data_IF_253066294035
#
_entry.id   IF_253066294035
#
_cell.length_a   1.000
_cell.length_b   1.000
_cell.length_c   1.000
_cell.angle_alpha   90.00
_cell.angle_beta   90.00
_cell.angle_gamma   90.00
#
_symmetry.space_group_name_H-M   'P 1'
#
loop_
_entity.id
_entity.type
_entity.pdbx_description
1 polymer ?
#
# COMPACT_ATOMS: atom_id res chain seq x y z
N UNK A 1 0.37 22.45 0.77
CA UNK A 1 0.40 21.17 0.88
C UNK A 1 -0.18 20.95 2.42
N UNK A 2 -1.03 20.72 2.36
CA UNK A 2 -1.85 20.55 4.14
C UNK A 2 -0.93 19.24 4.55
N UNK A 3 -0.37 19.37 5.44
CA UNK A 3 0.31 18.26 6.38
C UNK A 3 -0.87 17.33 6.74
N UNK A 4 -0.88 16.60 6.29
CA UNK A 4 -1.82 15.43 7.35
C UNK A 4 -1.84 15.20 8.66
N UNK A 5 -2.45 15.51 8.93
CA UNK A 5 -2.61 15.88 11.12
C UNK A 5 -2.12 13.94 11.58
N UNK A 6 -2.53 13.39 10.65
CA UNK A 6 -2.07 12.13 11.03
C UNK A 6 -0.70 11.53 10.75
N UNK A 7 0.35 11.94 10.29
CA UNK A 7 1.60 11.53 10.03
C UNK A 7 2.34 11.62 11.68
N UNK A 8 3.34 9.94 10.92
CA UNK A 8 3.78 9.42 12.09
C UNK A 8 5.28 9.64 11.23
N UNK A 9 6.17 10.18 12.86
CA UNK A 9 7.51 10.30 12.53
C UNK A 9 8.43 9.10 12.92
N UNK A 10 8.89 7.79 11.84
CA UNK A 10 9.38 6.70 12.05
C UNK A 10 10.68 6.81 12.96
N UNK A 11 11.18 6.29 14.04
CA UNK A 11 12.08 6.60 14.80
C UNK A 11 13.15 5.59 14.37
N UNK A 12 14.43 6.03 14.41
CA UNK A 12 15.97 5.28 14.14
C UNK A 12 15.48 3.58 14.68
N UNK A 13 14.72 2.91 15.55
CA UNK A 13 14.18 1.68 16.17
C UNK A 13 13.46 1.26 15.16
N UNK A 14 12.56 1.87 14.72
CA UNK A 14 11.51 1.97 13.22
C UNK A 14 12.01 1.35 12.26
N UNK A 15 12.89 2.07 11.77
CA UNK A 15 13.86 2.07 10.07
C UNK A 15 14.47 0.81 10.60
N UNK A 16 15.26 0.56 11.80
CA UNK A 16 16.37 -0.70 11.73
C UNK A 16 15.89 -2.27 11.72
N UNK A 17 14.32 -1.98 12.24
CA UNK A 17 13.72 -3.29 12.43
C UNK A 17 13.02 -3.68 11.01
N UNK A 18 12.95 -3.21 9.52
CA UNK A 18 12.00 -3.21 8.65
C UNK A 18 10.43 -2.90 8.95
N UNK A 19 9.68 -2.17 8.61
CA UNK A 19 8.25 -2.14 8.86
C UNK A 19 7.54 -3.32 7.99
N UNK A 20 7.04 -3.52 8.77
CA UNK A 20 5.61 -5.01 8.07
C UNK A 20 4.70 -3.90 8.02
N UNK A 21 3.93 -4.11 6.96
CA UNK A 21 2.36 -4.01 7.22
C UNK A 21 1.69 -5.29 6.64
N UNK A 22 0.79 -5.82 7.28
CA UNK A 22 -0.29 -6.42 7.24
C UNK A 22 -2.06 -6.09 6.73
N UNK A 23 -2.47 -6.98 6.16
CA UNK A 23 -3.79 -6.10 5.87
C UNK A 23 -5.17 -7.46 6.05
N UNK A 24 -6.14 -6.78 6.37
CA UNK A 24 -7.43 -7.71 6.64
C UNK A 24 -8.64 -6.65 6.15
N UNK A 25 -9.70 -7.30 5.14
CA UNK A 25 -10.86 -6.81 5.36
C UNK A 25 -11.96 -6.87 5.45
N UNK A 26 -13.02 -6.46 5.81
CA UNK A 26 -14.34 -6.83 6.07
C UNK A 26 -15.57 -6.24 5.28
N UNK A 27 -16.74 -7.32 5.03
CA UNK A 27 -17.63 -6.72 4.34
C UNK A 27 -18.98 -6.76 5.32
N UNK A 28 -19.91 -6.46 4.88
CA UNK A 28 -21.24 -6.42 5.53
C UNK A 28 -21.99 -7.54 4.77
N UNK A 29 -22.26 -8.38 5.72
CA UNK A 29 -23.10 -9.97 5.60
C UNK A 29 -23.13 -10.41 3.93
N UNK A 30 -22.41 -11.61 4.04
CA UNK A 30 -22.40 -12.16 3.01
C UNK A 30 -23.84 -13.01 2.85
N UNK A 31 -24.23 -12.56 1.24
CA UNK A 31 -25.19 -13.39 0.84
C UNK A 31 -24.26 -14.69 0.23
N UNK A 32 -25.17 -15.80 0.61
CA UNK A 32 -24.20 -17.16 0.12
C UNK A 32 -23.95 -17.28 -1.37
N UNK A 33 -24.25 -16.73 -2.47
CA UNK A 33 -23.60 -16.47 -3.84
C UNK A 33 -22.76 -14.99 -4.26
N UNK A 34 -22.62 -14.19 -3.54
CA UNK A 34 -21.58 -12.90 -3.48
C UNK A 34 -20.38 -13.39 -3.76
N UNK A 35 -19.46 -13.02 -5.18
CA UNK A 35 -17.98 -13.29 -5.29
C UNK A 35 -17.54 -12.05 -4.22
N UNK A 36 -16.17 -12.90 -3.96
CA UNK A 36 -15.66 -12.64 -2.83
C UNK A 36 -14.70 -11.26 -3.60
N UNK A 37 -14.46 -10.24 -3.11
CA UNK A 37 -13.34 -9.28 -3.37
C UNK A 37 -12.50 -9.84 -3.41
N UNK A 38 -11.24 -9.36 -4.42
CA UNK A 38 -10.16 -10.14 -4.96
C UNK A 38 -9.56 -8.97 -4.62
N UNK A 39 -8.42 -8.84 -3.83
CA UNK A 39 -8.14 -7.93 -3.38
C UNK A 39 -6.41 -8.00 -3.66
N UNK A 40 -5.79 -7.00 -4.58
CA UNK A 40 -4.11 -7.33 -4.70
C UNK A 40 -3.98 -6.00 -4.31
N UNK A 41 -2.87 -6.11 -3.27
CA UNK A 41 -1.78 -5.30 -2.43
C UNK A 41 -0.32 -5.06 -3.20
N UNK A 42 -0.37 -4.23 -3.54
CA UNK A 42 0.90 -3.34 -4.55
C UNK A 42 1.88 -2.09 -3.54
N UNK A 43 2.94 -2.13 -3.76
CA UNK A 43 3.63 -1.21 -3.53
C UNK A 43 4.10 -0.50 -4.63
N UNK A 44 4.80 0.66 -4.72
CA UNK A 44 5.67 1.21 -5.32
C UNK A 44 6.81 2.24 -4.64
N UNK A 45 8.16 1.84 -5.00
CA UNK A 45 9.53 3.22 -4.70
C UNK A 45 9.58 4.37 -5.89
N UNK A 46 8.71 5.77 -5.16
CA UNK A 46 9.17 7.00 -5.50
C UNK A 46 10.44 7.71 -6.13
N UNK A 47 10.80 7.92 -6.82
CA UNK A 47 12.01 8.84 -6.78
C UNK A 47 11.89 10.63 -6.47
N UNK A 48 12.56 11.34 -6.39
CA UNK A 48 12.80 13.18 -6.42
C UNK A 48 12.05 13.84 -7.47
N UNK A 49 11.98 12.79 -8.89
CA UNK A 49 11.34 13.76 -9.88
C UNK A 49 9.43 12.81 -9.83
N UNK A 50 9.05 12.41 -8.29
CA UNK A 50 7.78 11.73 -8.34
C UNK A 50 7.32 10.67 -9.41
N UNK A 51 8.44 9.81 -9.56
CA UNK A 51 8.01 8.50 -10.74
C UNK A 51 8.87 7.51 -10.14
N UNK A 52 8.44 6.06 -10.71
CA UNK A 52 9.54 5.21 -10.69
C UNK A 52 10.49 5.28 -11.80
N UNK A 53 11.44 4.49 -11.07
CA UNK A 53 12.59 4.30 -11.46
C UNK A 53 12.62 3.41 -13.13
N UNK A 54 12.30 2.02 -12.67
CA UNK A 54 11.56 1.20 -13.36
C UNK A 54 10.56 0.44 -13.72
N UNK A 55 10.36 -1.05 -14.46
CA UNK A 55 8.95 -1.58 -13.87
C UNK A 55 8.91 -2.37 -12.67
N UNK A 56 10.12 -2.85 -12.22
CA UNK A 56 10.50 -3.55 -11.28
C UNK A 56 10.07 -2.79 -10.04
N UNK A 57 10.69 -1.54 -9.82
CA UNK A 57 10.00 -0.56 -8.92
C UNK A 57 8.54 -0.75 -8.05
N UNK A 58 7.68 -1.42 -9.04
CA UNK A 58 6.75 -1.71 -8.96
C UNK A 58 6.08 -3.55 -7.94
N UNK A 59 6.06 -3.36 -6.99
CA UNK A 59 6.33 -4.49 -6.36
C UNK A 59 4.96 -4.88 -5.91
N UNK A 60 5.17 -6.16 -6.31
CA UNK A 60 3.25 -7.15 -5.97
C UNK A 60 3.52 -8.81 -6.11
N UNK A 61 2.44 -9.55 -6.00
CA UNK A 61 2.46 -10.58 -6.30
C UNK A 61 3.33 -11.58 -7.21
N UNK A 62 3.56 -10.68 -8.37
CA UNK A 62 4.29 -11.23 -9.53
C UNK A 62 5.85 -10.54 -9.40
N UNK A 63 5.76 -9.63 -8.64
CA UNK A 63 7.32 -8.93 -8.59
C UNK A 63 7.50 -8.87 -7.11
N UNK A 64 7.97 -9.53 -6.28
CA UNK A 64 8.44 -9.39 -4.99
C UNK A 64 9.01 -8.40 -4.60
N UNK A 65 10.13 -7.81 -5.05
CA UNK A 65 10.90 -6.64 -4.11
C UNK A 65 11.25 -6.08 -5.71
N UNK A 66 11.31 -4.94 -5.03
CA UNK A 66 12.42 -3.51 -6.02
C UNK A 66 13.82 -3.82 -5.94
N UNK A 67 14.23 -3.51 -7.24
CA UNK A 67 15.94 -3.41 -7.30
C UNK A 67 16.83 -3.09 -6.37
N UNK A 68 16.55 -1.67 -5.31
CA UNK A 68 17.25 -1.81 -4.25
C UNK A 68 17.06 -2.42 -3.09
N UNK A 69 15.77 -3.72 -2.95
CA UNK A 69 15.41 -4.23 -2.04
C UNK A 69 14.98 -3.68 -1.22
N UNK A 70 13.96 -2.41 -0.91
CA UNK A 70 13.57 -1.38 -0.37
C UNK A 70 12.30 -1.83 0.28
N UNK A 71 11.78 -2.34 -0.85
CA UNK A 71 10.22 -3.16 -0.87
C UNK A 71 10.30 -4.60 -0.76
N UNK A 72 9.32 -5.29 0.17
CA UNK A 72 9.08 -6.61 -0.15
C UNK A 72 7.92 -7.20 -0.03
N UNK A 73 7.41 -7.82 -1.27
CA UNK A 73 5.93 -8.58 -1.00
C UNK A 73 6.07 -10.01 -0.36
N UNK A 74 5.69 -10.23 0.10
CA UNK A 74 5.31 -12.00 1.03
C UNK A 74 3.85 -12.42 1.28
N UNK A 75 3.86 -13.47 0.54
CA UNK A 75 2.80 -14.15 0.93
C UNK A 75 2.99 -15.35 2.35
N UNK A 76 2.32 -14.65 3.56
CA UNK A 76 2.52 -15.30 4.63
C UNK A 76 2.04 -16.87 4.63
N UNK A 77 2.70 -17.92 4.35
CA UNK A 77 2.27 -19.26 4.23
C UNK A 77 2.59 -19.57 5.67
N UNK A 78 3.31 -19.28 6.89
CA UNK A 78 3.48 -19.35 7.94
C UNK A 78 2.39 -19.24 9.42
N UNK A 79 1.26 -18.91 9.05
CA UNK A 79 -0.34 -18.66 9.78
C UNK A 79 -0.21 -18.23 11.14
N UNK A 80 0.93 -17.27 11.51
CA UNK A 80 0.75 -16.60 12.52
C UNK A 80 0.43 -15.34 12.37
N UNK A 81 -0.19 -14.13 11.34
CA UNK A 81 -1.03 -13.90 11.15
C UNK A 81 -1.86 -14.29 10.24
N UNK A 82 -3.21 -14.11 10.60
CA UNK A 82 -4.45 -14.23 9.71
C UNK A 82 -4.63 -13.32 8.68
N UNK A 83 -3.46 -13.18 8.22
CA UNK A 83 -2.72 -11.89 7.22
C UNK A 83 -2.39 -12.53 5.73
N UNK A 84 -3.23 -13.36 4.64
CA UNK A 84 -2.10 -13.98 3.76
C UNK A 84 -1.39 -13.36 3.29
N UNK A 85 -1.30 -11.34 3.29
CA UNK A 85 -0.83 -11.25 2.23
C UNK A 85 -0.08 -9.76 3.19
N UNK A 86 1.37 -9.40 3.07
CA UNK A 86 2.54 -8.52 3.81
C UNK A 86 3.10 -7.46 2.96
N UNK A 87 3.40 -6.35 3.44
CA UNK A 87 4.44 -5.62 2.41
C UNK A 87 5.16 -5.22 3.70
N UNK A 88 6.42 -5.40 3.60
CA UNK A 88 7.33 -5.47 4.23
C UNK A 88 8.67 -4.13 3.61
N UNK A 89 8.85 -3.47 4.29
CA UNK A 89 10.10 -2.03 3.86
C UNK A 89 11.51 -1.90 4.53
N UNK A 90 12.40 -2.40 4.29
CA UNK A 90 13.35 -1.76 4.56
C UNK A 90 13.98 -0.46 4.52
N UNK A 91 14.07 0.70 5.27
CA UNK A 91 14.05 2.07 4.45
C UNK A 91 15.98 2.30 4.67
N UNK A 92 17.08 1.13 5.37
CA UNK A 92 18.47 1.21 5.46
C UNK A 92 18.99 1.08 3.83
N UNK A 93 17.74 0.92 3.10
CA UNK A 93 18.24 0.16 1.61
C UNK A 93 17.96 1.74 0.83
N UNK A 94 16.88 2.92 1.21
CA UNK A 94 16.54 3.88 0.65
C UNK A 94 17.43 4.68 0.13
N UNK A 95 18.19 4.66 -1.19
CA UNK A 95 19.05 5.98 -1.64
C UNK A 95 18.99 7.01 -1.42
N UNK A 96 19.47 8.03 -1.73
CA UNK A 96 19.09 9.60 -1.79
C UNK A 96 18.53 9.91 -2.55
N UNK A 97 18.01 8.93 -3.70
CA UNK A 97 17.24 9.49 -4.85
C UNK A 97 15.76 8.92 -4.64
N UNK A 98 15.43 7.93 -3.31
CA UNK A 98 14.27 7.83 -2.86
C UNK A 98 13.13 8.90 -2.04
N UNK A 99 12.28 9.47 -2.52
CA UNK A 99 11.59 10.43 -2.26
C UNK A 99 10.42 9.85 -0.96
N UNK A 100 9.90 8.75 -1.93
CA UNK A 100 8.80 8.18 -1.71
C UNK A 100 8.10 6.50 -1.52
N UNK A 101 7.71 5.99 -0.68
CA UNK A 101 6.88 4.82 -0.97
C UNK A 101 5.79 5.13 -0.83
N UNK A 102 4.48 4.36 -1.81
CA UNK A 102 3.20 4.63 -2.01
C UNK A 102 2.79 2.65 -1.84
N UNK A 103 1.70 2.41 -0.91
CA UNK A 103 1.44 1.30 -0.59
C UNK A 103 -0.13 1.53 -0.81
N UNK A 104 -0.38 0.68 -1.51
CA UNK A 104 -2.13 1.01 -2.24
C UNK A 104 -2.82 -0.49 -2.73
N UNK A 105 -4.16 -0.91 -2.39
CA UNK A 105 -4.50 -1.79 -2.87
C UNK A 105 -5.82 -1.16 -4.35
N UNK A 106 -5.96 -2.45 -5.29
CA UNK A 106 -6.96 -2.41 -6.19
C UNK A 106 -7.60 -3.96 -6.11
N UNK A 107 -9.14 -3.90 -6.42
CA UNK A 107 -9.27 -4.90 -6.61
C UNK A 107 -9.87 -5.62 -8.11
N UNK A 108 -9.45 -6.77 -8.00
CA UNK A 108 -9.02 -7.43 -9.60
C UNK A 108 -10.57 -7.32 -10.37
N UNK A 109 -10.64 -7.23 -11.25
CA UNK A 109 -11.57 -7.20 -12.50
C UNK A 109 -12.89 -6.36 -11.88
N UNK A 110 -12.54 -5.63 -10.73
CA UNK A 110 -13.28 -4.21 -10.35
C UNK A 110 -14.46 -4.22 -11.19
N UNK A 111 -14.73 -3.41 -12.42
CA UNK A 111 -15.60 -3.12 -13.25
C UNK A 111 -16.10 -4.52 -13.73
N UNK A 112 -15.94 -5.94 -13.96
CA UNK A 112 -16.40 -6.66 -14.36
C UNK A 112 -17.68 -7.23 -13.71
N UNK A 113 -16.48 -7.50 -12.47
CA UNK A 113 -17.61 -7.31 -11.19
C UNK A 113 -18.41 -6.92 -10.31
N UNK A 114 -18.43 -5.68 -10.83
CA UNK A 114 -19.08 -4.50 -10.07
C UNK A 114 -19.01 -4.18 -8.72
N UNK A 115 -17.64 -4.00 -8.39
CA UNK A 115 -17.41 -4.37 -7.15
C UNK A 115 -16.45 -2.39 -6.91
N UNK A 116 -16.49 -2.31 -5.63
CA UNK A 116 -15.93 -1.21 -5.38
C UNK A 116 -15.27 -1.39 -3.98
N UNK A 117 -14.44 0.09 -3.39
CA UNK A 117 -14.35 -0.40 -1.93
C UNK A 117 -15.30 0.24 -0.61
N UNK A 118 -15.95 0.90 -1.50
CA UNK A 118 -17.64 1.25 -0.68
C UNK A 118 -18.05 -0.22 0.21
N UNK A 119 -18.28 -0.70 -0.89
CA UNK A 119 -19.05 -2.31 -0.36
C UNK A 119 -17.83 -2.75 0.77
N UNK A 120 -17.20 -2.41 0.98
CA UNK A 120 -16.44 -3.54 2.52
C UNK A 120 -16.92 -2.08 3.56
N UNK A 121 -17.06 -2.69 4.86
CA UNK A 121 -17.58 -2.17 5.91
C UNK A 121 -15.85 -1.22 6.39
N UNK A 122 -15.24 -2.43 6.56
CA UNK A 122 -13.65 -2.09 7.28
C UNK A 122 -12.77 -2.70 5.85
N UNK A 123 -11.50 -1.69 6.84
CA UNK A 123 -10.32 -2.66 6.06
C UNK A 123 -9.44 -2.02 6.93
N UNK A 124 -8.32 -2.74 7.37
CA UNK A 124 -7.27 -3.20 9.09
C UNK A 124 -6.06 -2.80 7.92
N UNK A 125 -5.12 -1.99 8.28
CA UNK A 125 -3.83 -2.40 8.02
C UNK A 125 -2.94 -2.13 9.52
N UNK A 126 -2.71 -3.28 9.79
CA UNK A 126 -1.16 -3.71 10.61
C UNK A 126 -0.03 -3.32 10.64
N UNK A 127 0.40 -2.42 12.15
CA UNK A 127 2.23 -2.42 11.82
C UNK A 127 2.90 -2.95 13.03
N UNK A 128 4.13 -3.14 12.37
CA UNK A 128 5.02 -3.33 13.57
C UNK A 128 5.79 -2.01 14.37
N UNK A 129 5.08 -0.99 14.28
CA UNK A 129 5.69 0.30 15.04
C UNK A 129 5.33 1.06 15.41
N UNK A 130 4.24 2.03 15.15
CA UNK A 130 3.29 3.03 15.63
C UNK A 130 1.99 2.40 17.06
N UNK A 131 1.28 1.68 16.31
CA UNK A 131 0.46 1.38 17.07
C UNK A 131 0.84 0.43 18.05
N UNK A 132 1.74 -0.79 16.75
CA UNK A 132 1.84 -2.26 17.08
C UNK A 132 0.70 -2.68 16.61
N UNK A 133 1.30 -4.43 16.52
CA UNK A 133 0.22 -5.31 15.62
C UNK A 133 -1.13 -5.70 16.13
N UNK A 134 -1.57 -5.15 17.47
CA UNK A 134 -2.67 -5.64 17.98
C UNK A 134 -3.88 -4.15 17.79
N UNK A 135 -3.16 -2.99 17.26
CA UNK A 135 -4.32 -1.83 16.92
C UNK A 135 -4.03 -1.30 15.95
N UNK A 136 -4.23 -1.66 14.76
CA UNK A 136 -4.36 -1.46 12.95
C UNK A 136 -5.06 -0.11 13.48
N UNK A 137 -4.15 0.70 11.88
CA UNK A 137 -5.01 1.21 11.12
C UNK A 137 -6.71 0.97 10.69
N UNK A 138 -7.70 1.78 10.84
CA UNK A 138 -8.39 1.15 10.21
C UNK A 138 -9.06 2.51 9.18
N UNK A 139 -9.72 2.20 8.36
CA UNK A 139 -10.36 3.17 7.43
C UNK A 139 -11.81 2.32 6.91
N UNK A 140 -12.69 3.15 7.54
CA UNK A 140 -13.86 3.12 7.45
C UNK A 140 -14.76 3.65 6.33
N UNK A 141 -15.90 3.90 5.93
CA UNK A 141 -16.46 4.79 4.66
C UNK A 141 -15.99 5.23 3.80
N UNK A 142 -15.56 3.70 3.07
CA UNK A 142 -14.40 3.80 2.09
C UNK A 142 -14.96 4.47 0.58
N UNK A 143 -14.40 4.79 -0.32
CA UNK A 143 -15.02 5.66 -1.08
C UNK A 143 -15.24 4.51 -2.00
N UNK A 144 -16.17 5.35 -3.39
CA UNK A 144 -16.57 4.09 -4.44
C UNK A 144 -15.91 4.06 -5.72
N UNK A 145 -14.42 3.14 -5.29
CA UNK A 145 -13.51 3.40 -6.42
C UNK A 145 -12.68 1.74 -6.34
N UNK A 146 -12.06 1.62 -7.60
CA UNK A 146 -11.71 0.43 -7.36
C UNK A 146 -10.27 0.31 -7.24
N UNK A 147 -9.46 1.34 -6.45
CA UNK A 147 -8.14 1.92 -6.46
C UNK A 147 -8.24 2.42 -5.04
N UNK A 148 -7.47 1.94 -3.75
CA UNK A 148 -6.88 2.71 -2.54
C UNK A 148 -5.71 2.90 -2.02
N UNK A 149 -5.32 4.11 -1.95
CA UNK A 149 -3.79 4.48 -1.73
C UNK A 149 -4.40 4.20 0.03
N UNK A 150 -3.55 3.10 0.73
CA UNK A 150 -3.34 3.20 2.23
C UNK A 150 -2.54 3.68 2.81
N UNK A 151 -1.23 4.20 2.38
CA UNK A 151 -0.45 4.49 3.01
C UNK A 151 0.67 5.04 2.25
N UNK A 152 1.49 6.18 2.57
CA UNK A 152 2.77 7.02 2.37
C UNK A 152 3.78 6.77 2.89
N UNK A 153 4.94 6.94 2.96
CA UNK A 153 6.16 7.18 3.74
C UNK A 153 6.71 7.47 2.77
N UNK A 154 6.92 8.82 3.47
CA UNK A 154 8.03 10.02 2.62
C UNK A 154 9.43 10.60 3.61
N UNK A 155 10.11 10.67 2.35
CA UNK A 155 11.12 11.34 3.01
C UNK A 155 11.13 12.81 3.57
N UNK A 156 11.60 13.25 4.72
CA UNK A 156 11.19 14.31 5.00
C UNK A 156 12.93 14.94 5.64
N UNK A 157 13.84 15.61 4.63
CA UNK A 157 14.88 15.66 4.97
C UNK A 157 15.66 14.66 5.26
N UNK A 158 15.89 14.30 7.02
CA UNK A 158 16.73 13.48 7.33
C UNK A 158 15.81 12.15 8.01
N UNK A 159 14.35 12.28 8.18
CA UNK A 159 13.64 11.71 9.00
C UNK A 159 12.34 11.26 7.82
N UNK A 160 11.72 9.67 7.71
CA UNK A 160 10.58 9.20 7.27
C UNK A 160 9.82 9.34 7.60
N UNK A 161 8.64 10.02 6.99
CA UNK A 161 7.04 9.95 7.61
C UNK A 161 6.42 9.59 6.97
N UNK A 162 5.52 8.19 8.04
CA UNK A 162 4.58 7.45 7.90
C UNK A 162 3.14 7.94 7.91
N UNK A 163 2.30 8.10 6.58
CA UNK A 163 1.19 8.83 6.99
C UNK A 163 -0.11 7.76 6.37
N UNK A 164 -0.50 7.33 7.66
CA UNK A 164 -1.95 5.82 6.38
C UNK A 164 -3.47 7.25 5.94
N UNK A 165 -3.71 6.87 4.83
CA UNK A 165 -4.18 7.73 3.88
C UNK A 165 -6.07 7.24 3.54
N UNK A 166 -6.33 6.16 3.23
CA UNK A 166 -7.11 5.75 2.86
C UNK A 166 -8.14 6.15 1.80
N UNK A 167 -7.11 7.10 0.96
CA UNK A 167 -7.78 7.79 0.15
C UNK A 167 -8.43 7.03 -1.41
N UNK A 168 -9.59 6.98 -1.84
CA UNK A 168 -9.36 6.52 -3.39
C UNK A 168 -8.92 7.19 -4.28
N UNK A 169 -8.43 6.19 -5.52
CA UNK A 169 -8.34 7.19 -6.67
C UNK A 169 -9.42 6.90 -7.78
N UNK A 170 -9.80 8.14 -8.35
CA UNK A 170 -10.49 8.69 -9.52
C UNK A 170 -10.41 8.08 -10.67
N UNK A 171 -10.48 6.47 -11.09
CA UNK A 171 -9.53 6.03 -12.05
C UNK A 171 -9.73 4.15 -12.17
N UNK A 172 -9.43 3.82 -13.19
CA UNK A 172 -8.92 2.51 -12.93
C UNK A 172 -7.06 1.97 -12.47
N UNK A 173 -6.91 0.87 -12.33
CA UNK A 173 -5.54 0.67 -11.85
C UNK A 173 -4.44 1.10 -12.89
N UNK A 174 -4.37 1.66 -14.29
CA UNK A 174 -4.05 1.39 -15.50
C UNK A 174 -3.91 3.49 -15.60
N UNK A 175 -4.79 3.83 -15.50
CA UNK A 175 -4.53 5.23 -15.03
C UNK A 175 -3.98 5.18 -13.89
N UNK A 176 -3.99 4.63 -12.88
CA UNK A 176 -3.49 5.09 -11.52
C UNK A 176 -1.83 5.33 -11.64
N UNK A 177 -1.79 3.84 -12.46
CA UNK A 177 0.01 3.61 -12.83
C UNK A 177 0.19 4.24 -13.70
N UNK A 178 0.04 5.09 -14.81
CA UNK A 178 0.15 5.95 -15.42
C UNK A 178 0.68 7.32 -14.83
N UNK A 179 -0.31 7.78 -13.95
CA UNK A 179 0.02 8.94 -13.44
C UNK A 179 1.41 8.95 -12.59
N UNK A 180 1.87 7.87 -12.27
CA UNK A 180 2.96 7.25 -11.20
C UNK A 180 4.23 7.40 -11.86
N UNK A 181 3.57 6.47 -13.11
CA UNK A 181 5.00 5.32 -13.60
C UNK A 181 5.14 6.79 -14.98
N UNK A 182 6.94 6.70 -15.15
CA UNK A 182 7.00 7.53 -15.88
C UNK A 182 7.59 6.73 -17.50
N UNK A 183 7.21 4.92 -17.60
CA UNK A 183 7.57 4.25 -18.70
C UNK A 183 6.63 4.26 -19.48
N UNK A 184 5.14 4.43 -19.02
CA UNK A 184 4.38 4.22 -19.76
C UNK A 184 3.70 5.33 -20.67
N UNK A 185 4.21 6.30 -20.66
CA UNK A 185 4.30 7.71 -21.58
C UNK A 185 5.17 7.13 -22.86
N UNK A 186 6.25 6.09 -23.19
CA UNK A 186 6.71 5.62 -24.42
C UNK A 186 6.18 4.31 -25.52
N UNK A 187 4.62 4.24 -25.01
CA UNK A 187 4.02 3.14 -25.60
C UNK A 187 2.79 3.77 -25.80
#
# INVERSE_FOLDING_TARGET
MQQNENSIILKPDDISKKIKLGFEWFRAERERHEIVHDIDLWAMVINKNGKISCDEALVFYNNWTDPDHIVYFTDDQDGRWDEDDSININLNNATNDTDKIIVFADIYAAKERNQDFSQLTEFYMYNNFATGKDTPFVFNNLPPTSVLLLCEIKRNQNEWLFAPTGIGYSGDMNQFLKDYVSIFNKL
#
